data_IF_386774385457
#
_entry.id   IF_386774385457
#
_cell.length_a   1.000
_cell.length_b   1.000
_cell.length_c   1.000
_cell.angle_alpha   90.00
_cell.angle_beta   90.00
_cell.angle_gamma   90.00
#
_symmetry.space_group_name_H-M   'P 1'
#
loop_
_entity.id
_entity.type
_entity.pdbx_description
1 polymer ?
#
# COMPACT_ATOMS: atom_id res chain seq x y z
N UNK A 1 -1.51 -6.77 0.41
CA UNK A 1 -0.99 -5.87 -0.59
C UNK A 1 -0.40 -6.09 -1.83
N UNK A 2 -0.54 -6.14 -2.92
CA UNK A 2 0.60 -6.15 -4.08
C UNK A 2 0.97 -5.05 -4.90
N UNK A 3 2.00 -4.42 -4.69
CA UNK A 3 2.78 -3.59 -5.13
C UNK A 3 3.51 -3.83 -6.80
N UNK A 4 2.96 -2.87 -7.04
CA UNK A 4 3.61 -3.31 -8.78
C UNK A 4 4.45 -1.33 -9.70
N UNK A 5 5.06 -2.24 -10.72
CA UNK A 5 5.81 -1.15 -11.70
C UNK A 5 5.27 -1.15 -12.27
N UNK A 6 5.77 -0.32 -13.10
CA UNK A 6 5.93 0.05 -14.67
C UNK A 6 7.66 -0.49 -15.31
N UNK A 7 7.52 -1.22 -16.10
CA UNK A 7 9.19 -1.59 -16.01
C UNK A 7 8.78 -1.71 -18.36
N UNK A 8 9.60 -1.58 -18.44
CA UNK A 8 9.43 -1.31 -20.12
C UNK A 8 7.80 -1.53 -20.72
N UNK A 9 7.21 -0.62 -20.38
CA UNK A 9 5.60 -0.41 -21.14
C UNK A 9 4.90 -2.02 -20.80
N UNK A 10 5.47 -2.51 -19.50
CA UNK A 10 4.78 -3.75 -18.71
C UNK A 10 4.56 -3.32 -17.37
N UNK A 11 3.27 -3.40 -16.74
CA UNK A 11 3.01 -3.92 -15.24
C UNK A 11 3.81 -5.09 -14.66
N UNK A 12 4.21 -5.15 -13.59
CA UNK A 12 5.17 -6.13 -13.14
C UNK A 12 4.66 -5.92 -11.32
N UNK A 13 4.36 -7.17 -11.12
CA UNK A 13 4.66 -7.37 -9.83
C UNK A 13 5.76 -7.81 -9.28
N UNK A 14 5.74 -6.41 -7.90
CA UNK A 14 7.54 -5.85 -7.52
C UNK A 14 7.39 -7.42 -6.24
N UNK A 15 6.07 -7.83 -5.72
CA UNK A 15 6.15 -9.45 -4.52
C UNK A 15 7.24 -10.67 -5.16
N UNK A 16 6.71 -11.12 -6.65
CA UNK A 16 6.86 -12.33 -7.31
C UNK A 16 8.97 -12.03 -7.55
N UNK A 17 9.17 -10.54 -7.61
CA UNK A 17 10.81 -10.15 -7.59
C UNK A 17 11.86 -10.49 -7.20
N UNK A 18 10.88 -10.63 -5.59
CA UNK A 18 11.65 -10.29 -4.38
C UNK A 18 12.79 -9.27 -4.15
N UNK A 19 12.23 -8.55 -4.43
CA UNK A 19 13.10 -6.88 -4.37
C UNK A 19 13.76 -6.47 -3.38
N UNK A 20 13.89 -7.40 -2.19
CA UNK A 20 14.47 -7.12 -0.61
C UNK A 20 15.53 -8.58 -0.69
N UNK A 21 15.71 -9.09 -1.64
CA UNK A 21 15.90 -10.72 -1.28
C UNK A 21 15.33 -11.84 -0.96
N UNK A 22 13.74 -11.40 -1.11
CA UNK A 22 12.71 -11.77 -0.19
C UNK A 22 12.95 -13.58 -1.14
N UNK A 23 13.17 -14.54 -0.40
CA UNK A 23 13.29 -15.94 -0.93
C UNK A 23 14.62 -16.64 -1.55
N UNK A 24 15.35 -15.92 -0.90
CA UNK A 24 17.26 -16.13 -1.38
C UNK A 24 18.23 -15.75 -0.51
N UNK A 25 19.05 -16.32 -0.29
CA UNK A 25 19.97 -16.12 0.71
C UNK A 25 20.44 -14.71 0.93
N UNK A 26 19.89 -13.57 0.80
CA UNK A 26 20.08 -12.32 1.27
C UNK A 26 19.29 -11.91 2.14
N UNK A 27 17.91 -12.56 2.26
CA UNK A 27 17.01 -12.11 2.91
C UNK A 27 16.29 -13.06 3.72
N UNK A 28 16.29 -13.66 4.68
CA UNK A 28 15.69 -14.49 6.14
C UNK A 28 14.17 -14.36 6.05
N UNK A 29 13.77 -12.97 5.67
CA UNK A 29 12.60 -12.98 5.63
C UNK A 29 12.15 -13.14 3.84
N UNK A 30 11.06 -14.45 4.13
CA UNK A 30 10.18 -14.79 2.78
C UNK A 30 9.52 -13.70 2.71
N UNK A 31 8.67 -14.19 1.36
CA UNK A 31 7.91 -13.37 0.77
C UNK A 31 6.85 -12.59 1.81
N UNK A 32 6.35 -11.31 1.91
CA UNK A 32 5.44 -11.20 2.81
C UNK A 32 3.61 -11.40 1.60
N UNK A 33 2.67 -11.37 2.51
CA UNK A 33 1.23 -11.81 2.32
C UNK A 33 0.87 -11.19 1.74
N UNK A 34 0.01 -11.70 0.53
CA UNK A 34 -0.86 -10.63 -0.31
C UNK A 34 -2.22 -10.10 0.43
N UNK A 35 -2.26 -11.06 1.32
CA UNK A 35 -3.69 -10.37 2.56
C UNK A 35 -3.17 -10.23 3.73
N UNK A 36 -3.60 -9.19 4.56
CA UNK A 36 -2.87 -8.74 5.32
C UNK A 36 -4.08 -7.98 6.56
N UNK A 37 -4.13 -8.32 7.71
CA UNK A 37 -4.96 -7.21 8.96
C UNK A 37 -4.93 -5.75 8.45
N UNK A 38 -6.38 -4.91 8.03
CA UNK A 38 -5.67 -3.62 9.03
C UNK A 38 -6.91 -3.25 10.15
N UNK A 39 -6.47 -1.97 10.70
CA UNK A 39 -7.73 -1.60 11.45
C UNK A 39 -7.94 -0.46 10.71
N UNK A 40 -8.93 0.06 10.46
CA UNK A 40 -9.93 1.22 9.99
C UNK A 40 -10.07 1.89 11.32
N UNK A 41 -9.74 3.13 10.94
CA UNK A 41 -10.43 4.22 12.30
C UNK A 41 -10.89 5.43 12.01
N UNK A 42 -12.01 5.88 11.70
CA UNK A 42 -12.36 6.93 10.87
C UNK A 42 -13.26 7.84 11.75
N UNK A 43 -13.22 8.84 11.12
CA UNK A 43 -14.66 9.84 11.41
C UNK A 43 -15.23 10.41 10.41
N UNK A 44 -16.75 10.32 10.27
CA UNK A 44 -17.25 11.31 9.02
C UNK A 44 -18.52 11.96 9.91
N UNK A 45 -19.00 13.15 9.03
CA UNK A 45 -20.20 14.25 9.38
C UNK A 45 -20.55 13.89 8.01
N UNK A 46 -22.28 14.00 8.83
CA UNK A 46 -22.87 14.12 7.82
C UNK A 46 -23.70 15.08 7.66
N UNK A 47 -24.27 16.32 6.52
CA UNK A 47 -24.96 17.63 6.69
C UNK A 47 -26.17 17.32 6.32
N UNK A 48 -27.29 17.63 6.24
CA UNK A 48 -28.79 17.96 5.68
C UNK A 48 -28.53 19.39 5.10
N UNK A 49 -28.53 19.49 3.74
CA UNK A 49 -28.62 20.45 2.67
C UNK A 49 -30.12 20.65 2.87
N UNK A 50 -31.06 19.95 2.99
CA UNK A 50 -32.86 20.17 2.54
C UNK A 50 -32.97 18.76 2.83
N UNK A 51 -34.49 18.73 2.79
CA UNK A 51 -35.50 17.66 3.17
C UNK A 51 -35.45 16.23 1.95
N UNK A 52 -34.45 17.25 1.05
CA UNK A 52 -33.98 15.47 -0.09
C UNK A 52 -32.20 15.70 -0.38
N UNK A 53 -31.50 16.53 0.32
CA UNK A 53 -30.28 16.05 -0.03
C UNK A 53 -29.55 16.50 1.15
N UNK A 54 -28.71 15.11 1.35
CA UNK A 54 -28.12 14.92 2.06
C UNK A 54 -26.08 15.29 1.64
N UNK A 55 -25.23 15.51 2.48
CA UNK A 55 -23.90 15.54 2.26
C UNK A 55 -23.29 14.45 3.34
N UNK A 56 -22.09 13.80 2.94
CA UNK A 56 -21.29 13.41 3.83
C UNK A 56 -20.06 13.11 3.60
N UNK A 57 -19.30 13.52 4.40
CA UNK A 57 -17.75 13.37 4.41
C UNK A 57 -17.31 12.33 5.26
N UNK A 58 -16.21 11.65 4.61
CA UNK A 58 -15.30 10.80 5.81
C UNK A 58 -13.78 10.67 5.74
N UNK A 59 -13.50 10.66 6.52
CA UNK A 59 -11.84 10.60 6.61
C UNK A 59 -11.49 9.41 7.76
N UNK A 60 -10.39 8.42 7.19
CA UNK A 60 -10.06 7.74 8.19
C UNK A 60 -8.94 7.18 7.97
N UNK A 61 -8.14 6.63 8.63
CA UNK A 61 -6.66 5.98 9.04
C UNK A 61 -6.82 5.09 8.73
N UNK A 62 -6.33 3.91 7.65
CA UNK A 62 -6.06 2.17 8.14
C UNK A 62 -5.06 1.99 8.49
N UNK A 63 -4.66 1.40 9.92
CA UNK A 63 -3.61 1.27 10.28
C UNK A 63 -2.80 -0.48 9.96
N UNK A 64 -2.04 -0.29 9.61
CA UNK A 64 -1.90 -1.46 9.05
C UNK A 64 -0.41 -2.80 9.97
N UNK A 65 -0.48 -3.90 9.41
CA UNK A 65 0.17 -4.76 10.56
C UNK A 65 1.93 -5.28 9.51
N UNK A 66 2.46 -4.34 8.31
CA UNK A 66 2.93 -4.77 7.65
C UNK A 66 3.50 -3.47 7.31
N UNK A 67 5.03 -3.74 6.20
CA UNK A 67 5.80 -2.84 5.64
C UNK A 67 6.12 -2.78 4.43
N UNK A 68 5.18 -3.57 3.59
CA UNK A 68 5.27 -3.73 2.58
C UNK A 68 3.95 -3.08 1.35
N UNK A 69 3.52 -2.35 2.37
CA UNK A 69 2.74 -1.28 1.51
C UNK A 69 3.16 -0.75 0.23
N UNK A 70 4.64 -0.20 -0.18
CA UNK A 70 5.37 0.13 -1.05
C UNK A 70 6.83 -0.74 -1.50
N UNK A 71 6.54 -1.86 -1.09
CA UNK A 71 7.35 -3.07 -1.09
C UNK A 71 8.97 -2.63 -0.53
N UNK A 72 9.09 -2.10 0.32
CA UNK A 72 9.86 -1.45 1.29
C UNK A 72 9.77 -1.89 2.85
N UNK A 73 10.34 -3.20 2.87
CA UNK A 73 10.13 -3.48 4.69
C UNK A 73 11.69 -4.00 5.31
N UNK A 74 13.13 -3.53 4.42
CA UNK A 74 13.83 -3.63 4.87
C UNK A 74 14.99 -2.03 5.34
N UNK A 75 15.38 -2.17 5.71
CA UNK A 75 16.31 -0.51 6.54
C UNK A 75 17.22 -0.73 5.20
N UNK A 76 17.92 -1.77 4.46
CA UNK A 76 19.28 -1.38 4.14
C UNK A 76 18.84 -2.39 2.75
N UNK A 77 19.17 -1.59 1.22
CA UNK A 77 19.60 -2.27 -0.01
C UNK A 77 20.64 -3.77 0.25
N UNK A 78 19.79 -4.93 -0.55
CA UNK A 78 20.70 -6.07 -0.15
C UNK A 78 22.06 -5.98 -1.55
N UNK A 79 22.89 -6.83 -1.65
CA UNK A 79 23.68 -6.92 -2.78
C UNK A 79 23.17 -7.01 -3.98
N UNK A 80 23.28 -6.32 -4.88
CA UNK A 80 22.67 -6.27 -6.44
C UNK A 80 23.06 -7.51 -7.07
N UNK A 81 24.62 -7.81 -7.13
CA UNK A 81 25.12 -8.55 -7.87
C UNK A 81 24.64 -10.29 -7.45
N UNK A 82 24.73 -10.30 -6.31
CA UNK A 82 23.99 -11.78 -5.17
C UNK A 82 22.47 -11.65 -6.29
N UNK A 83 21.77 -10.80 -5.77
CA UNK A 83 20.06 -10.44 -6.17
C UNK A 83 20.21 -11.00 -7.75
N UNK A 84 21.07 -10.37 -8.11
CA UNK A 84 21.08 -10.83 -9.62
C UNK A 84 21.08 -11.95 -10.07
N UNK A 85 22.03 -12.75 -9.35
CA UNK A 85 22.58 -14.27 -9.82
C UNK A 85 21.22 -15.29 -9.24
N UNK A 86 20.97 -14.86 -8.32
CA UNK A 86 19.54 -15.35 -7.37
C UNK A 86 18.66 -15.29 -7.71
N UNK A 87 17.53 -14.00 -8.15
CA UNK A 87 16.44 -13.71 -8.06
C UNK A 87 16.21 -13.18 -10.16
N UNK A 88 17.43 -12.90 -10.35
CA UNK A 88 17.72 -12.28 -12.16
C UNK A 88 17.64 -10.95 -11.77
N UNK A 89 17.94 -10.31 -12.72
CA UNK A 89 18.55 -8.82 -13.53
C UNK A 89 17.63 -8.20 -13.34
N UNK A 90 16.61 -8.48 -13.62
CA UNK A 90 15.22 -7.69 -13.44
C UNK A 90 15.12 -7.28 -12.08
N UNK A 91 15.33 -8.23 -10.99
CA UNK A 91 14.94 -7.94 -9.57
C UNK A 91 15.87 -7.06 -8.80
N UNK A 92 17.29 -7.50 -9.81
CA UNK A 92 18.34 -6.15 -9.01
C UNK A 92 18.32 -4.79 -9.87
N UNK A 93 17.50 -4.50 -10.86
CA UNK A 93 17.66 -3.31 -11.57
C UNK A 93 16.30 -2.48 -10.51
N UNK A 94 15.53 -3.13 -10.65
CA UNK A 94 14.30 -2.99 -9.76
C UNK A 94 14.24 -2.93 -7.80
N UNK A 95 15.30 -3.34 -7.42
CA UNK A 95 15.48 -3.57 -5.71
C UNK A 95 16.25 -1.82 -5.52
N UNK A 96 16.81 -1.37 -6.95
CA UNK A 96 17.39 -0.18 -6.51
C UNK A 96 17.74 0.65 -7.35
N UNK A 97 16.88 1.25 -7.97
CA UNK A 97 16.96 2.92 -8.86
C UNK A 97 17.19 3.91 -8.30
N UNK A 98 17.96 3.95 -7.79
CA UNK A 98 19.14 5.08 -7.19
C UNK A 98 20.56 4.96 -7.67
N UNK A 99 20.90 3.54 -7.86
CA UNK A 99 22.27 2.90 -8.40
C UNK A 99 23.41 3.42 -7.00
N UNK A 100 23.34 3.65 -6.12
CA UNK A 100 23.50 3.87 -4.74
C UNK A 100 24.31 2.06 -4.35
N UNK A 101 25.31 2.01 -4.41
CA UNK A 101 25.75 0.23 -3.50
C UNK A 101 25.32 0.45 -2.20
N UNK A 102 25.29 1.26 -1.32
CA UNK A 102 25.04 1.43 -0.06
C UNK A 102 24.31 2.69 0.22
N UNK A 103 23.26 2.61 1.52
CA UNK A 103 22.12 3.40 1.63
C UNK A 103 20.55 2.94 2.41
N UNK A 104 19.96 3.57 3.27
CA UNK A 104 19.11 3.35 3.44
C UNK A 104 17.65 3.31 2.79
N UNK A 105 17.28 2.58 3.15
CA UNK A 105 16.21 1.63 1.77
C UNK A 105 14.50 2.48 2.72
N UNK A 106 14.65 1.77 3.81
CA UNK A 106 13.17 2.58 4.49
C UNK A 106 13.29 2.21 5.85
N UNK A 107 12.49 1.68 6.71
CA UNK A 107 11.92 1.67 8.56
C UNK A 107 11.29 0.61 8.64
N UNK A 108 12.28 0.06 8.77
CA UNK A 108 11.60 -1.98 9.60
C UNK A 108 10.74 -1.59 11.32
N UNK A 109 11.44 -0.40 11.53
CA UNK A 109 10.68 -0.39 12.96
C UNK A 109 9.34 -0.13 12.91
N UNK A 110 8.91 0.56 12.30
CA UNK A 110 7.65 1.49 11.87
C UNK A 110 7.05 0.45 11.12
N UNK A 111 5.35 0.98 10.93
CA UNK A 111 4.44 -0.32 9.91
C UNK A 111 3.94 0.47 9.28
N UNK A 112 3.22 0.50 7.73
CA UNK A 112 2.62 1.33 7.02
C UNK A 112 1.52 1.65 7.37
N UNK A 113 1.25 3.03 7.15
CA UNK A 113 -0.90 3.59 7.20
C UNK A 113 -0.59 4.49 6.21
N UNK A 114 -2.18 4.35 5.83
CA UNK A 114 -2.65 4.96 4.76
C UNK A 114 -3.95 5.88 5.14
N UNK A 115 -3.97 6.98 4.19
CA UNK A 115 -5.68 7.91 4.62
C UNK A 115 -6.06 7.32 3.69
N UNK A 116 -7.81 7.27 3.75
CA UNK A 116 -8.49 7.41 3.09
C UNK A 116 -9.64 8.40 3.53
N UNK A 117 -10.37 9.10 2.29
CA UNK A 117 -11.33 10.52 2.59
C UNK A 117 -12.18 9.85 1.78
N UNK A 118 -13.13 10.55 1.68
CA UNK A 118 -14.68 9.95 0.77
C UNK A 118 -15.87 11.05 1.03
N UNK A 119 -16.22 11.37 0.04
CA UNK A 119 -17.31 12.31 0.12
C UNK A 119 -18.83 11.83 -0.48
N UNK A 120 -19.91 11.57 -0.23
CA UNK A 120 -21.12 10.77 -0.49
C UNK A 120 -22.13 11.71 -0.30
N UNK A 121 -22.85 12.05 -1.42
CA UNK A 121 -23.91 12.52 -2.14
C UNK A 121 -24.93 11.52 -2.08
N UNK A 122 -26.21 11.76 -1.31
CA UNK A 122 -27.52 11.50 -0.99
C UNK A 122 -28.56 12.05 -1.24
N UNK A 123 -29.70 11.82 -2.36
CA UNK A 123 -30.88 12.47 -2.42
C UNK A 123 -32.18 11.05 -1.98
N UNK A 124 -32.93 11.63 -1.67
CA UNK A 124 -34.38 11.06 -1.39
C UNK A 124 -34.87 11.32 -2.44
N UNK A 125 -35.79 10.05 -2.72
CA UNK A 125 -36.81 9.94 -4.00
C UNK A 125 -38.20 9.91 -3.35
N UNK A 126 -38.99 10.90 -3.38
CA UNK A 126 -40.22 10.89 -2.42
C UNK A 126 -40.46 11.78 -1.69
N UNK A 127 -41.86 12.44 -1.52
CA UNK A 127 -42.30 12.96 -0.52
C UNK A 127 -41.98 12.05 1.02
N UNK A 128 -41.33 12.61 2.10
CA UNK A 128 -42.00 11.95 3.27
C UNK A 128 -43.30 11.72 3.84
N UNK A 129 -43.94 10.76 3.91
CA UNK A 129 -45.11 10.72 4.15
C UNK A 129 -44.78 11.00 5.60
N UNK A 130 -45.66 11.62 6.13
CA UNK A 130 -45.71 12.20 7.84
C UNK A 130 -46.20 10.82 8.64
N UNK A 131 -44.83 10.84 9.29
CA UNK A 131 -45.38 9.78 10.64
C UNK A 131 -45.92 10.75 11.42
N UNK A 132 -46.84 9.30 11.65
CA UNK A 132 -48.67 10.07 13.07
C UNK A 132 -48.19 9.13 14.51
#
# INVERSE_FOLDING_TARGET
MNPKTNYNGAEIELRQLGTEGQGTSLNKRGYYSLTQLCIPIGVGAKLSLGNRIGLNFEIGIRKTFTDYLDDVGSNSYVDNDVLAAESGPISASLSNKSGATFGSRGNASTKDWYLFSGMMLTFSLGTPTNCW
#
